data_IF_201153733481
#
_entry.id   IF_201153733481
#
_cell.length_a   1.000
_cell.length_b   1.000
_cell.length_c   1.000
_cell.angle_alpha   90.00
_cell.angle_beta   90.00
_cell.angle_gamma   90.00
#
_symmetry.space_group_name_H-M   'P 1'
#
loop_
_entity.id
_entity.type
_entity.pdbx_description
1 polymer ?
#
# COMPACT_ATOMS: atom_id res chain seq x y z
N UNK A 1 14.54 44.29 54.39
CA UNK A 1 15.20 43.37 53.97
C UNK A 1 15.29 42.58 53.56
N UNK A 2 15.25 42.75 52.12
CA UNK A 2 14.47 41.95 50.71
C UNK A 2 15.77 41.34 50.23
N UNK A 3 15.63 39.77 49.91
CA UNK A 3 16.77 39.25 49.35
C UNK A 3 15.93 39.18 47.64
N UNK A 4 16.65 39.92 46.84
CA UNK A 4 15.91 39.67 45.42
C UNK A 4 17.32 38.59 45.24
N UNK A 5 17.14 37.71 44.78
CA UNK A 5 17.41 36.48 43.91
C UNK A 5 16.86 36.21 42.68
N UNK A 6 17.15 37.17 41.72
CA UNK A 6 16.88 37.29 40.71
C UNK A 6 17.53 36.13 40.01
N UNK A 7 16.54 34.99 40.12
CA UNK A 7 16.42 33.99 38.75
C UNK A 7 16.35 34.31 37.56
N UNK A 8 17.43 34.58 36.76
CA UNK A 8 17.34 35.24 35.54
C UNK A 8 17.00 33.99 34.52
N UNK A 9 15.93 33.07 34.63
CA UNK A 9 15.21 32.44 33.64
C UNK A 9 15.40 32.54 32.29
N UNK A 10 16.58 32.04 31.77
CA UNK A 10 17.73 31.72 30.28
C UNK A 10 16.18 30.50 29.86
N UNK A 11 15.59 31.43 28.76
CA UNK A 11 14.58 30.90 27.72
C UNK A 11 15.24 29.95 26.75
N UNK A 12 15.59 28.56 27.16
CA UNK A 12 16.20 27.38 26.46
C UNK A 12 16.25 26.07 27.55
N UNK A 13 16.07 26.13 28.73
CA UNK A 13 15.98 24.66 29.46
C UNK A 13 14.99 24.02 30.07
N UNK A 14 13.12 24.69 29.63
CA UNK A 14 12.40 23.20 29.89
C UNK A 14 11.67 23.20 28.72
N UNK A 15 11.99 22.14 27.70
CA UNK A 15 10.86 21.30 27.41
C UNK A 15 9.78 20.61 28.29
N UNK A 16 9.07 20.85 27.82
CA UNK A 16 7.77 20.19 28.03
C UNK A 16 7.90 18.70 29.07
N UNK A 17 6.94 18.62 30.27
CA UNK A 17 7.04 16.92 30.91
C UNK A 17 6.55 15.83 29.46
N UNK A 18 6.23 16.45 28.37
CA UNK A 18 5.49 15.93 27.84
C UNK A 18 6.72 15.35 26.55
N UNK A 19 6.99 16.63 25.81
CA UNK A 19 8.44 15.92 25.37
C UNK A 19 9.69 15.66 25.75
N UNK A 20 9.77 15.31 27.07
CA UNK A 20 10.67 14.54 27.76
C UNK A 20 10.20 13.48 27.90
N UNK A 21 9.35 13.30 27.94
CA UNK A 21 8.48 11.64 27.63
C UNK A 21 8.58 10.72 26.40
N UNK A 22 8.61 11.56 25.80
CA UNK A 22 8.91 11.09 23.67
C UNK A 22 10.35 10.98 23.87
N UNK A 23 11.18 11.69 24.29
CA UNK A 23 12.81 11.73 24.48
C UNK A 23 13.01 10.73 24.83
N UNK A 24 13.14 10.24 26.06
CA UNK A 24 13.46 9.05 26.96
C UNK A 24 13.38 8.13 26.37
N UNK A 25 12.13 7.74 25.55
CA UNK A 25 12.26 6.40 24.50
C UNK A 25 12.42 6.20 23.41
N UNK A 26 13.14 7.06 22.81
CA UNK A 26 14.19 6.72 21.68
C UNK A 26 15.51 6.96 21.94
N UNK A 27 16.06 5.88 21.15
CA UNK A 27 17.54 5.86 21.08
C UNK A 27 18.14 6.23 20.17
N UNK A 28 18.83 8.08 20.68
CA UNK A 28 19.55 8.25 19.63
C UNK A 28 20.46 8.16 18.53
N UNK A 29 21.05 7.11 19.27
CA UNK A 29 21.85 6.43 18.31
C UNK A 29 21.77 5.09 16.93
N UNK A 30 20.78 4.72 17.14
CA UNK A 30 19.40 4.21 16.53
C UNK A 30 18.76 4.90 15.75
N UNK A 31 18.62 5.94 16.02
CA UNK A 31 17.91 6.97 15.12
C UNK A 31 19.00 7.71 13.82
N UNK A 32 20.22 8.23 14.43
CA UNK A 32 20.84 8.74 13.64
C UNK A 32 21.60 7.67 12.48
N UNK A 33 21.96 6.53 12.99
CA UNK A 33 22.44 5.32 12.18
C UNK A 33 21.20 5.09 10.79
N UNK A 34 19.97 5.32 11.18
CA UNK A 34 18.81 4.82 10.22
C UNK A 34 18.73 6.36 9.39
N UNK A 35 18.76 7.43 9.76
CA UNK A 35 18.67 8.67 9.28
C UNK A 35 20.23 9.59 9.37
N UNK A 36 20.90 9.26 8.39
CA UNK A 36 22.24 10.35 8.28
C UNK A 36 21.93 11.61 8.12
N UNK A 37 21.16 12.09 7.69
CA UNK A 37 20.92 13.52 7.46
C UNK A 37 20.73 13.82 8.67
N UNK A 38 20.45 13.44 9.79
CA UNK A 38 19.91 13.96 11.02
C UNK A 38 21.25 14.50 11.52
N UNK A 39 21.68 15.89 12.13
CA UNK A 39 23.09 16.57 12.24
C UNK A 39 23.15 16.14 13.58
N UNK A 40 24.74 16.48 14.25
CA UNK A 40 25.11 15.99 15.79
C UNK A 40 24.44 16.72 16.68
N UNK A 41 24.26 17.84 15.87
CA UNK A 41 23.25 19.04 17.19
C UNK A 41 22.34 18.73 16.91
N UNK A 42 21.02 17.88 16.02
CA UNK A 42 20.22 17.73 16.48
C UNK A 42 19.80 16.61 17.50
N UNK A 43 18.61 16.44 18.38
CA UNK A 43 18.05 16.06 19.47
C UNK A 43 16.65 14.93 18.45
N UNK A 44 16.98 13.71 18.13
CA UNK A 44 16.23 12.94 17.98
C UNK A 44 15.04 12.92 19.35
N UNK A 45 13.57 13.40 19.00
CA UNK A 45 12.28 13.27 20.25
C UNK A 45 11.21 11.89 19.97
N UNK A 46 10.84 11.94 18.30
CA UNK A 46 10.11 10.83 18.07
C UNK A 46 10.51 9.98 16.99
N UNK A 47 10.50 8.72 16.73
CA UNK A 47 10.55 8.08 15.34
C UNK A 47 9.09 6.94 15.39
N UNK A 48 9.07 6.91 14.28
CA UNK A 48 7.82 6.23 13.81
C UNK A 48 7.73 5.84 11.96
N UNK A 49 6.90 5.01 11.69
CA UNK A 49 6.66 4.44 10.58
C UNK A 49 5.02 4.49 10.53
N UNK A 50 4.64 4.53 9.27
CA UNK A 50 3.32 3.41 8.90
C UNK A 50 2.60 2.48 9.70
N UNK A 51 1.63 2.92 10.29
CA UNK A 51 0.62 1.34 11.14
C UNK A 51 0.63 0.12 10.01
N UNK A 52 0.90 -1.16 10.77
CA UNK A 52 0.43 -2.28 10.12
C UNK A 52 -1.21 -2.74 9.52
N UNK A 53 -2.21 -1.66 10.43
CA UNK A 53 -3.51 -1.94 10.31
C UNK A 53 -3.42 -0.66 8.77
N UNK A 54 -2.91 0.24 8.59
CA UNK A 54 -2.98 1.14 7.44
C UNK A 54 -3.12 0.07 6.37
N UNK A 55 -2.65 -0.65 6.29
CA UNK A 55 -1.99 -1.50 5.12
C UNK A 55 -3.00 -2.96 4.92
N UNK A 56 -4.37 -3.37 6.07
CA UNK A 56 -5.49 -4.03 6.08
C UNK A 56 -5.76 -4.32 4.81
N UNK A 57 -6.03 -2.88 3.89
CA UNK A 57 -6.96 -3.62 2.62
C UNK A 57 -6.23 -4.37 2.06
N UNK A 58 -4.62 -4.30 1.65
CA UNK A 58 -3.90 -4.52 0.72
C UNK A 58 -3.80 -6.68 1.35
N UNK A 59 -3.69 -6.39 2.22
CA UNK A 59 -3.84 -7.78 3.44
C UNK A 59 -4.89 -8.90 2.87
N UNK A 60 -6.22 -8.12 3.18
CA UNK A 60 -7.52 -8.58 2.85
C UNK A 60 -7.60 -8.96 1.72
N UNK A 61 -7.17 -8.35 0.52
CA UNK A 61 -6.78 -8.50 -0.79
C UNK A 61 -6.04 -10.06 -1.16
N UNK A 62 -5.19 -9.73 -0.34
CA UNK A 62 -4.13 -11.18 -1.09
C UNK A 62 -4.94 -12.14 -0.54
N UNK A 63 -5.28 -11.97 1.09
CA UNK A 63 -6.19 -13.33 0.97
C UNK A 63 -7.73 -13.61 0.08
N UNK A 64 -8.35 -12.44 -0.37
CA UNK A 64 -9.45 -12.87 -1.10
C UNK A 64 -9.14 -13.58 -2.43
N UNK A 65 -7.69 -13.04 -3.08
CA UNK A 65 -7.34 -13.42 -4.22
C UNK A 65 -6.34 -15.34 -4.02
N UNK A 66 -6.09 -15.56 -2.73
CA UNK A 66 -5.83 -17.02 -2.44
C UNK A 66 -7.11 -17.55 -2.23
N UNK A 67 -8.11 -17.23 -1.40
CA UNK A 67 -9.53 -17.72 -1.12
C UNK A 67 -9.87 -18.44 -2.76
N UNK A 68 -10.11 -16.87 -3.63
CA UNK A 68 -10.89 -17.75 -5.39
C UNK A 68 -9.96 -19.07 -6.05
N UNK A 69 -8.69 -18.75 -5.44
CA UNK A 69 -7.81 -19.63 -6.27
C UNK A 69 -7.95 -21.18 -5.45
N UNK A 70 -8.20 -21.00 -4.14
CA UNK A 70 -9.39 -22.25 -3.79
C UNK A 70 -10.46 -22.70 -4.00
N UNK A 71 -10.89 -21.73 -3.88
CA UNK A 71 -12.63 -22.27 -4.54
C UNK A 71 -12.73 -23.14 -5.97
N UNK A 72 -11.68 -22.12 -6.40
CA UNK A 72 -11.66 -22.58 -7.93
C UNK A 72 -10.73 -24.21 -8.17
N UNK A 73 -9.99 -23.82 -7.33
CA UNK A 73 -9.60 -26.23 -7.69
C UNK A 73 -10.58 -26.62 -6.74
N UNK A 74 -11.07 -26.73 -5.64
CA UNK A 74 -11.98 -27.47 -5.33
C UNK A 74 -12.95 -27.74 -5.80
N UNK A 75 -13.61 -26.43 -6.24
CA UNK A 75 -14.40 -26.36 -8.05
C UNK A 75 -14.05 -27.60 -8.93
N UNK A 76 -12.59 -27.93 -9.33
CA UNK A 76 -12.34 -28.15 -10.25
C UNK A 76 -12.15 -30.12 -9.63
N UNK A 77 -11.71 -30.41 -8.39
CA UNK A 77 -11.54 -31.48 -8.24
C UNK A 77 -13.01 -32.30 -7.58
N UNK A 78 -14.14 -31.67 -7.45
CA UNK A 78 -15.07 -32.22 -6.88
C UNK A 78 -16.09 -32.33 -8.08
N UNK A 79 -16.33 -33.76 -8.12
CA UNK A 79 -17.40 -33.82 -9.66
C UNK A 79 -18.60 -33.66 -9.39
N UNK A 80 -18.81 -34.08 -8.10
CA UNK A 80 -20.68 -34.08 -7.26
C UNK A 80 -20.75 -33.23 -6.50
N UNK A 81 -21.36 -31.83 -6.22
CA UNK A 81 -21.53 -31.34 -5.33
C UNK A 81 -23.13 -31.11 -5.04
N UNK A 82 -23.39 -32.61 -4.19
CA UNK A 82 -24.54 -32.87 -3.47
C UNK A 82 -24.49 -31.95 -2.15
N UNK A 83 -24.27 -31.13 -1.87
CA UNK A 83 -24.72 -30.61 -0.38
C UNK A 83 -25.33 -28.95 -0.63
N UNK A 84 -26.55 -29.44 0.55
CA UNK A 84 -26.83 -28.35 1.33
C UNK A 84 -26.64 -27.71 2.11
N UNK A 85 -25.86 -26.50 1.96
CA UNK A 85 -24.92 -25.50 3.09
C UNK A 85 -24.42 -24.42 1.88
N UNK A 86 -23.99 -23.21 2.52
CA UNK A 86 -23.86 -22.11 2.26
C UNK A 86 -21.93 -22.07 1.44
N UNK A 87 -21.33 -22.75 2.49
CA UNK A 87 -20.39 -23.60 1.44
C UNK A 87 -20.13 -23.90 0.39
N UNK A 88 -20.92 -24.80 0.07
CA UNK A 88 -21.15 -25.47 -1.15
C UNK A 88 -21.52 -24.51 -2.80
N UNK A 89 -22.34 -22.66 -2.17
CA UNK A 89 -22.60 -22.33 -2.68
C UNK A 89 -21.27 -21.64 -3.99
N UNK A 90 -20.23 -21.21 -3.30
CA UNK A 90 -19.00 -20.62 -3.86
C UNK A 90 -18.64 -21.27 -4.30
N UNK A 91 -18.35 -22.96 -4.42
CA UNK A 91 -17.62 -23.83 -5.06
C UNK A 91 -19.19 -24.61 -6.00
N UNK A 92 -20.01 -24.32 -5.76
CA UNK A 92 -20.88 -24.95 -6.94
C UNK A 92 -20.47 -23.74 -8.08
N UNK A 93 -20.75 -22.46 -7.91
CA UNK A 93 -20.78 -20.97 -8.52
C UNK A 93 -19.67 -21.34 -9.40
N UNK A 94 -18.73 -21.61 -8.59
CA UNK A 94 -16.97 -21.77 -9.25
C UNK A 94 -17.18 -23.35 -10.25
N UNK A 95 -17.44 -24.13 -10.40
CA UNK A 95 -17.92 -25.30 -10.86
C UNK A 95 -18.41 -24.67 -12.14
N UNK A 96 -20.11 -24.06 -12.24
CA UNK A 96 -20.83 -23.70 -13.06
C UNK A 96 -19.75 -22.81 -14.07
N UNK A 97 -19.13 -21.96 -13.21
CA UNK A 97 -18.37 -21.29 -14.34
C UNK A 97 -17.11 -21.93 -15.15
N UNK A 98 -16.72 -22.69 -13.90
CA UNK A 98 -15.48 -23.57 -14.96
C UNK A 98 -16.11 -24.69 -15.85
N UNK A 99 -17.46 -25.46 -15.97
CA UNK A 99 -17.73 -26.22 -16.73
C UNK A 99 -18.31 -25.20 -18.17
N UNK A 100 -18.61 -24.05 -17.91
CA UNK A 100 -19.36 -23.24 -19.49
C UNK A 100 -18.14 -22.58 -20.09
N UNK A 101 -17.32 -22.09 -18.76
CA UNK A 101 -16.22 -21.22 -19.82
C UNK A 101 -14.62 -22.02 -19.49
N UNK A 102 -14.34 -22.77 -18.46
CA UNK A 102 -12.97 -23.62 -18.57
C UNK A 102 -12.27 -22.17 -17.45
N UNK A 103 -10.67 -22.44 -17.53
CA UNK A 103 -9.84 -21.46 -16.75
C UNK A 103 -10.26 -20.45 -17.68
N UNK A 104 -10.93 -19.82 -18.62
CA UNK A 104 -11.40 -19.06 -18.90
C UNK A 104 -11.90 -17.65 -17.33
N UNK A 105 -13.33 -18.91 -17.36
CA UNK A 105 -14.38 -18.06 -16.37
C UNK A 105 -13.00 -17.36 -15.01
N UNK A 106 -12.20 -18.16 -14.47
CA UNK A 106 -11.25 -17.79 -13.83
C UNK A 106 -10.93 -16.55 -14.23
N UNK A 107 -9.94 -16.57 -15.16
CA UNK A 107 -9.30 -15.17 -15.69
C UNK A 107 -10.67 -14.11 -15.61
N UNK A 108 -12.29 -14.26 -15.74
CA UNK A 108 -13.08 -13.23 -15.94
C UNK A 108 -12.83 -12.58 -14.65
N UNK A 109 -13.40 -14.04 -13.58
CA UNK A 109 -13.43 -13.08 -11.73
C UNK A 109 -12.03 -12.45 -11.66
N UNK A 110 -10.87 -12.73 -12.00
CA UNK A 110 -9.95 -12.32 -11.51
C UNK A 110 -10.11 -10.71 -12.27
N UNK A 111 -10.30 -10.86 -13.43
CA UNK A 111 -9.89 -9.43 -14.00
C UNK A 111 -11.74 -8.43 -13.28
N UNK A 112 -12.45 -9.38 -13.01
CA UNK A 112 -13.61 -8.33 -12.39
C UNK A 112 -13.36 -8.00 -10.55
N UNK A 113 -12.33 -8.99 -9.80
CA UNK A 113 -11.71 -8.14 -8.53
C UNK A 113 -10.81 -7.00 -8.83
N UNK A 114 -10.43 -7.52 -10.39
CA UNK A 114 -9.08 -6.11 -10.17
C UNK A 114 -9.80 -4.67 -10.82
N UNK A 115 -10.97 -4.57 -11.70
CA UNK A 115 -11.94 -3.78 -11.94
C UNK A 115 -12.73 -3.21 -10.15
N UNK A 116 -13.05 -4.15 -9.65
CA UNK A 116 -13.40 -3.47 -8.12
C UNK A 116 -12.70 -2.79 -7.74
N UNK A 117 -11.41 -3.58 -7.34
CA UNK A 117 -10.51 -3.04 -6.41
C UNK A 117 -9.81 -1.82 -7.22
N UNK A 118 -10.00 -1.36 -8.22
CA UNK A 118 -9.62 0.27 -8.97
C UNK A 118 -10.08 0.97 -8.47
N UNK A 119 -12.06 0.51 -8.88
CA UNK A 119 -12.68 1.61 -8.60
C UNK A 119 -13.26 1.79 -6.99
N UNK A 120 -13.17 0.93 -6.44
CA UNK A 120 -12.96 0.97 -5.08
C UNK A 120 -11.72 1.47 -4.16
N UNK A 121 -11.23 1.53 -4.85
CA UNK A 121 -9.53 2.02 -4.08
C UNK A 121 -9.26 1.24 -2.97
N UNK A 122 -9.65 0.12 -2.46
CA UNK A 122 -9.70 -0.78 -1.66
C UNK A 122 -7.89 -1.00 -1.35
N UNK A 123 -7.26 -0.69 -1.73
CA UNK A 123 -5.68 -0.52 -1.93
C UNK A 123 -5.42 0.75 -2.24
N UNK A 124 -4.67 1.24 -1.52
CA UNK A 124 -4.26 3.04 -1.35
C UNK A 124 -3.30 2.92 -2.05
N UNK A 125 -2.62 1.87 -2.50
CA UNK A 125 -1.52 2.06 -3.39
C UNK A 125 -1.66 1.98 -5.06
N UNK A 126 -0.97 2.90 -6.14
CA UNK A 126 -0.95 2.77 -7.40
C UNK A 126 -1.17 1.72 -8.12
N UNK A 127 -0.66 1.61 -9.33
CA UNK A 127 -0.99 0.79 -10.06
C UNK A 127 -0.56 -0.88 -10.18
N UNK A 128 0.13 -0.67 -8.74
CA UNK A 128 1.27 -2.36 -8.67
C UNK A 128 0.00 -3.26 -8.28
N UNK A 129 -0.83 -2.82 -7.34
CA UNK A 129 -1.88 -4.00 -7.00
C UNK A 129 -2.70 -4.34 -8.22
N UNK A 130 -3.38 -3.33 -8.80
CA UNK A 130 -3.69 -3.94 -10.05
C UNK A 130 -3.25 -4.78 -10.87
N UNK A 131 -2.01 -4.48 -11.14
CA UNK A 131 -1.12 -4.87 -11.61
C UNK A 131 -1.13 -6.43 -11.81
N UNK A 132 -0.51 -6.30 -10.34
CA UNK A 132 -0.65 -7.78 -9.50
C UNK A 132 -2.12 -8.86 -9.52
N UNK A 133 -2.83 -7.71 -9.68
CA UNK A 133 -4.14 -8.60 -10.32
C UNK A 133 -4.62 -9.08 -11.42
N UNK A 134 -4.01 -8.24 -12.60
CA UNK A 134 -4.04 -8.49 -13.78
C UNK A 134 -3.37 -9.92 -14.02
N UNK A 135 -2.33 -9.91 -13.22
CA UNK A 135 -1.26 -11.03 -13.48
C UNK A 135 -1.53 -12.14 -13.30
N UNK A 136 -2.52 -12.37 -11.92
CA UNK A 136 -2.76 -13.88 -11.99
C UNK A 136 -4.23 -14.35 -12.55
N UNK A 137 -4.75 -13.39 -13.66
CA UNK A 137 -5.92 -13.66 -14.54
C UNK A 137 -4.92 -13.78 -15.87
N UNK A 138 -4.00 -13.01 -16.36
CA UNK A 138 -3.17 -12.83 -17.28
C UNK A 138 -2.14 -14.36 -17.69
N UNK A 139 -1.54 -14.95 -16.34
CA UNK A 139 -0.69 -16.24 -16.44
C UNK A 139 -1.42 -17.58 -16.60
N UNK A 140 -2.91 -18.07 -16.06
CA UNK A 140 -3.40 -18.87 -16.91
C UNK A 140 -4.41 -18.62 -18.27
N UNK A 141 -4.15 -17.78 -18.41
CA UNK A 141 -4.93 -17.04 -19.62
C UNK A 141 -4.03 -17.79 -20.68
N UNK A 142 -2.36 -17.14 -20.56
CA UNK A 142 -1.10 -17.43 -21.57
C UNK A 142 -1.26 -18.98 -21.32
N UNK A 143 -1.05 -19.74 -20.62
CA UNK A 143 -1.03 -21.08 -20.80
C UNK A 143 -1.86 -21.93 -21.38
N UNK A 144 -3.60 -20.99 -21.02
CA UNK A 144 -4.10 -21.94 -21.88
C UNK A 144 -4.14 -21.63 -23.67
N UNK A 145 -3.77 -20.57 -23.73
CA UNK A 145 -3.72 -19.49 -25.29
C UNK A 145 -2.69 -20.57 -25.88
N UNK A 146 -1.17 -21.19 -25.15
CA UNK A 146 -0.16 -21.87 -25.62
C UNK A 146 -0.52 -22.70 -26.13
N UNK A 147 -1.41 -23.96 -24.83
CA UNK A 147 -2.44 -24.78 -25.44
C UNK A 147 -2.66 -24.98 -26.71
N UNK A 148 -3.91 -24.43 -26.61
CA UNK A 148 -4.82 -24.21 -28.03
C UNK A 148 -3.83 -23.61 -29.12
N UNK A 149 -2.73 -23.10 -28.97
CA UNK A 149 -1.91 -22.73 -30.49
C UNK A 149 -1.15 -24.05 -30.78
N UNK A 150 -0.77 -24.86 -29.77
CA UNK A 150 0.34 -26.25 -30.08
C UNK A 150 -0.96 -27.26 -30.82
N UNK A 151 -2.23 -27.43 -30.12
CA UNK A 151 -3.35 -28.36 -30.74
C UNK A 151 -3.27 -27.89 -32.35
N UNK A 152 -3.64 -26.26 -32.31
CA UNK A 152 -4.37 -26.03 -33.53
C UNK A 152 -2.73 -26.26 -34.80
N UNK A 153 -1.72 -26.46 -33.90
CA UNK A 153 -0.27 -26.13 -35.24
C UNK A 153 0.11 -27.28 -35.17
N UNK A 154 -0.40 -28.68 -34.55
CA UNK A 154 -0.03 -29.67 -34.39
C UNK A 154 -1.37 -30.91 -35.57
N UNK A 155 -1.93 -30.25 -36.03
CA UNK A 155 -3.41 -29.98 -36.96
C UNK A 155 -2.59 -30.13 -38.79
N UNK A 156 -1.69 -29.38 -38.39
CA UNK A 156 -0.95 -28.58 -39.95
C UNK A 156 0.35 -29.21 -39.87
N UNK A 157 1.25 -29.08 -38.66
CA UNK A 157 2.27 -29.39 -38.63
C UNK A 157 2.94 -30.90 -38.08
N UNK A 158 3.86 -31.53 -38.49
CA UNK A 158 4.51 -32.63 -38.07
C UNK A 158 5.80 -32.06 -37.23
N UNK A 159 5.45 -32.67 -36.05
CA UNK A 159 6.69 -32.40 -34.96
C UNK A 159 6.63 -30.93 -34.15
N UNK A 160 5.39 -30.47 -33.92
CA UNK A 160 5.12 -29.40 -32.86
C UNK A 160 5.73 -29.73 -31.42
N UNK A 161 6.20 -29.11 -30.82
CA UNK A 161 6.55 -29.19 -29.47
C UNK A 161 5.76 -29.10 -28.49
N UNK A 162 5.28 -29.89 -27.63
CA UNK A 162 4.54 -30.17 -26.63
C UNK A 162 4.34 -28.89 -25.72
N UNK A 163 2.79 -28.35 -25.61
CA UNK A 163 2.76 -26.99 -25.03
C UNK A 163 2.46 -27.10 -23.58
N UNK A 164 2.77 -26.32 -22.82
CA UNK A 164 2.16 -26.42 -21.53
C UNK A 164 0.36 -26.54 -21.46
N UNK A 165 -0.03 -27.12 -20.48
CA UNK A 165 -1.60 -27.46 -20.73
C UNK A 165 -1.52 -26.95 -18.79
N UNK A 166 -2.70 -26.58 -18.83
CA UNK A 166 -3.27 -26.10 -17.28
C UNK A 166 -3.89 -27.64 -16.63
N UNK A 167 -2.86 -27.22 -15.08
CA UNK A 167 -3.84 -28.50 -14.33
C UNK A 167 -3.76 -27.94 -13.48
N UNK A 168 -5.18 -28.06 -12.74
CA UNK A 168 -5.65 -28.36 -11.47
C UNK A 168 -5.08 -27.26 -9.99
N UNK A 169 -4.26 -28.19 -10.08
CA UNK A 169 -3.00 -28.02 -8.81
C UNK A 169 -2.31 -26.52 -9.20
N UNK A 170 -2.26 -26.00 -10.43
CA UNK A 170 -2.01 -24.58 -10.48
C UNK A 170 -2.48 -23.82 -9.85
N UNK A 171 -3.54 -23.78 -9.39
CA UNK A 171 -4.63 -22.92 -8.68
C UNK A 171 -4.03 -22.59 -7.24
N UNK A 172 -3.87 -23.42 -6.38
CA UNK A 172 -3.54 -23.89 -4.72
C UNK A 172 -1.96 -22.60 -5.02
N UNK A 173 -1.27 -23.62 -5.90
CA UNK A 173 0.12 -22.70 -6.39
C UNK A 173 0.40 -21.35 -6.21
N UNK A 174 0.11 -20.77 -7.90
CA UNK A 174 -0.28 -19.90 -8.03
C UNK A 174 -1.23 -18.97 -7.18
N UNK A 175 -2.14 -19.08 -6.48
CA UNK A 175 -2.51 -18.56 -5.54
C UNK A 175 -1.50 -18.21 -4.22
N UNK A 176 -1.15 -19.13 -3.71
CA UNK A 176 -0.19 -19.64 -2.64
C UNK A 176 0.99 -18.38 -2.57
N UNK A 177 1.53 -18.78 -3.81
CA UNK A 177 2.95 -18.05 -4.11
C UNK A 177 2.49 -16.20 -4.47
N UNK A 178 1.24 -16.03 -5.46
CA UNK A 178 1.04 -14.84 -5.52
C UNK A 178 0.42 -14.26 -4.42
N UNK A 179 -0.16 -14.30 -3.52
CA UNK A 179 -0.66 -14.10 -1.98
C UNK A 179 0.60 -13.81 -1.17
N UNK A 180 1.14 -14.87 -1.36
CA UNK A 180 2.99 -14.82 -0.34
C UNK A 180 3.95 -13.13 -0.93
N UNK A 181 3.69 -13.36 -2.27
CA UNK A 181 4.67 -12.14 -2.81
C UNK A 181 3.42 -10.78 -2.68
N UNK A 182 2.05 -10.47 -2.74
CA UNK A 182 1.20 -9.79 -2.11
C UNK A 182 1.95 -9.21 -1.17
N UNK A 183 1.64 -9.95 -0.02
CA UNK A 183 2.18 -10.12 1.37
C UNK A 183 3.18 -9.05 1.97
N UNK A 184 4.83 -9.58 1.21
CA UNK A 184 6.03 -9.46 1.05
C UNK A 184 6.01 -8.15 0.84
N UNK A 185 5.66 -7.47 -0.24
CA UNK A 185 5.70 -6.47 -0.92
C UNK A 185 4.78 -5.40 -0.18
N UNK A 186 3.71 -5.64 0.06
CA UNK A 186 2.92 -4.87 1.17
C UNK A 186 3.42 -4.57 2.14
N UNK A 187 4.22 -5.47 3.03
CA UNK A 187 5.19 -5.40 4.45
C UNK A 187 5.90 -4.35 3.59
N UNK A 188 7.00 -5.16 2.44
CA UNK A 188 8.50 -4.02 2.74
C UNK A 188 8.33 -2.79 2.07
N UNK A 189 6.90 -2.62 1.22
CA UNK A 189 6.75 -1.32 0.62
C UNK A 189 6.22 -0.34 2.52
N UNK A 190 5.40 -0.98 3.60
CA UNK A 190 5.16 -0.43 4.88
C UNK A 190 6.36 0.10 5.49
N UNK A 191 7.40 -0.98 5.22
CA UNK A 191 8.48 -0.74 5.82
C UNK A 191 10.00 0.19 5.76
N UNK A 192 9.53 0.64 4.15
CA UNK A 192 10.47 1.31 3.58
C UNK A 192 9.88 2.99 3.87
N UNK A 193 8.86 3.49 4.59
CA UNK A 193 8.54 4.95 5.39
C UNK A 193 9.04 4.85 6.60
N UNK A 194 10.48 5.52 6.97
CA UNK A 194 10.64 6.20 7.80
C UNK A 194 10.01 7.29 8.46
N UNK A 195 9.82 7.78 9.99
CA UNK A 195 9.61 9.18 10.39
C UNK A 195 10.60 9.74 11.59
N UNK A 196 11.20 10.81 11.63
CA UNK A 196 11.70 10.61 12.97
C UNK A 196 11.44 12.52 13.12
N UNK A 197 11.23 13.02 14.35
CA UNK A 197 11.10 14.52 14.56
C UNK A 197 12.12 14.80 15.73
N UNK A 198 12.64 15.64 15.16
CA UNK A 198 13.96 15.93 16.18
C UNK A 198 13.58 17.68 16.74
N UNK A 199 14.43 17.96 17.64
CA UNK A 199 14.32 19.36 18.25
C UNK A 199 14.41 20.47 17.21
N UNK A 200 14.70 20.40 15.99
CA UNK A 200 14.63 21.05 14.71
C UNK A 200 13.87 20.84 13.71
N UNK A 201 13.52 20.00 13.40
CA UNK A 201 12.65 19.60 12.10
C UNK A 201 11.76 18.02 12.24
N UNK A 202 10.69 18.24 11.02
CA UNK A 202 10.38 16.46 11.48
C UNK A 202 11.14 16.01 9.61
N UNK A 203 11.68 15.09 10.10
CA UNK A 203 12.39 14.29 8.92
C UNK A 203 11.42 12.79 8.70
N UNK A 204 11.29 13.02 7.55
CA UNK A 204 10.50 12.04 6.23
C UNK A 204 11.24 11.34 5.27
N UNK A 205 11.21 9.98 5.55
CA UNK A 205 12.32 9.06 4.33
C UNK A 205 12.00 7.54 4.47
N UNK A 206 11.95 8.09 2.91
CA UNK A 206 11.49 7.09 1.75
C UNK A 206 12.72 6.74 1.61
N UNK A 207 12.42 4.62 1.77
CA UNK A 207 13.40 3.88 0.79
C UNK A 207 12.55 2.53 0.53
N UNK A 208 12.02 2.70 -0.58
CA UNK A 208 11.57 1.69 -1.36
C UNK A 208 12.36 1.08 -2.58
N UNK A 209 13.46 -0.34 -2.46
CA UNK A 209 13.86 -0.59 -3.52
C UNK A 209 14.91 0.01 -3.74
N UNK A 210 15.96 -0.29 -4.46
CA UNK A 210 17.12 0.37 -4.96
C UNK A 210 16.86 2.12 -5.31
N UNK A 211 16.06 1.68 -5.70
CA UNK A 211 15.61 3.19 -6.87
C UNK A 211 14.57 4.30 -6.53
N UNK A 212 14.11 3.92 -5.76
CA UNK A 212 12.82 5.26 -4.81
C UNK A 212 13.47 5.63 -3.82
N UNK A 213 14.48 6.42 -3.31
CA UNK A 213 14.56 7.03 -2.16
C UNK A 213 14.81 8.19 -2.10
N UNK A 214 13.49 8.88 -1.21
CA UNK A 214 13.72 10.37 -1.40
C UNK A 214 14.64 10.93 0.59
N UNK A 215 14.40 11.40 0.87
CA UNK A 215 14.75 11.97 2.50
C UNK A 215 14.48 13.55 2.28
N UNK A 216 13.24 14.08 3.20
CA UNK A 216 12.73 15.34 3.40
C UNK A 216 12.69 15.70 4.55
N UNK A 217 14.01 17.11 5.29
CA UNK A 217 13.75 17.10 6.16
C UNK A 217 13.01 18.80 6.58
N UNK A 218 11.39 18.74 7.17
CA UNK A 218 10.96 20.28 7.25
C UNK A 218 11.16 20.54 8.73
N UNK A 219 11.96 21.99 8.87
CA UNK A 219 12.17 22.54 9.90
C UNK A 219 11.00 23.31 10.29
N UNK A 220 10.88 23.86 11.44
CA UNK A 220 9.75 24.34 12.36
C UNK A 220 9.36 25.58 11.68
N UNK A 221 10.72 26.36 11.63
CA UNK A 221 9.93 27.98 10.95
C UNK A 221 9.52 27.77 9.99
N UNK A 222 9.69 26.91 8.73
CA UNK A 222 8.60 26.38 7.77
C UNK A 222 7.42 26.12 7.66
N UNK A 223 7.02 25.27 8.98
CA UNK A 223 5.46 24.74 9.12
C UNK A 223 4.39 25.56 8.86
N UNK A 224 3.57 25.95 8.36
CA UNK A 224 2.59 27.06 7.75
C UNK A 224 1.13 26.23 9.08
N UNK A 225 0.83 25.20 8.64
CA UNK A 225 -0.10 24.58 9.67
C UNK A 225 0.16 22.82 9.21
N UNK A 226 -0.72 22.24 10.15
CA UNK A 226 -0.83 20.71 10.39
C UNK A 226 -2.02 20.27 10.45
N UNK A 227 -2.51 19.41 9.53
CA UNK A 227 -3.39 18.84 9.72
C UNK A 227 -3.35 17.23 9.90
N UNK A 228 -4.40 16.61 10.49
CA UNK A 228 -4.75 15.58 10.72
C UNK A 228 -5.97 15.00 10.17
N UNK A 229 -5.64 14.00 8.94
CA UNK A 229 -6.30 13.31 8.50
C UNK A 229 -6.82 11.87 8.78
N UNK A 230 -7.15 11.20 9.60
CA UNK A 230 -7.60 10.09 9.70
C UNK A 230 -8.51 9.22 9.08
N UNK A 231 -8.81 8.21 8.67
CA UNK A 231 -9.48 7.33 7.57
C UNK A 231 -11.00 7.01 8.89
N UNK A 232 -11.80 6.74 8.23
CA UNK A 232 -12.90 6.01 9.01
C UNK A 232 -12.45 4.97 9.78
N UNK A 233 -11.98 4.11 9.03
CA UNK A 233 -10.92 2.64 9.77
C UNK A 233 -9.58 3.33 10.83
N UNK A 234 -8.89 4.07 10.36
CA UNK A 234 -8.60 4.76 11.10
C UNK A 234 -8.68 5.57 12.35
N UNK A 235 -9.89 5.68 12.41
CA UNK A 235 -10.19 6.94 13.46
C UNK A 235 -10.70 5.39 14.45
N UNK A 236 -11.00 4.28 13.73
CA UNK A 236 -11.39 3.17 15.20
C UNK A 236 -10.07 2.34 15.29
N UNK A 237 -9.03 2.42 14.81
CA UNK A 237 -8.02 1.57 15.09
C UNK A 237 -6.72 2.45 15.26
N UNK A 238 -6.99 3.60 15.94
CA UNK A 238 -6.10 4.37 16.40
C UNK A 238 -5.37 4.81 15.18
N UNK A 239 -5.27 4.93 14.17
CA UNK A 239 -4.09 5.35 12.70
C UNK A 239 -4.29 6.81 12.05
N UNK A 240 -3.78 7.81 11.64
CA UNK A 240 -3.79 8.34 10.42
C UNK A 240 -2.96 9.29 9.76
N UNK A 241 -3.09 9.94 8.97
CA UNK A 241 -1.95 10.81 8.64
C UNK A 241 -1.99 11.80 8.76
N UNK A 242 -0.91 12.49 9.28
CA UNK A 242 -0.26 13.86 9.76
C UNK A 242 0.53 14.82 8.59
N UNK A 243 -0.21 15.71 7.70
CA UNK A 243 0.57 16.66 6.70
C UNK A 243 0.95 17.80 7.40
N UNK A 244 2.24 17.81 7.25
CA UNK A 244 2.45 18.99 7.59
C UNK A 244 3.04 19.82 6.51
N UNK A 245 2.01 21.12 6.45
CA UNK A 245 2.01 21.94 5.44
C UNK A 245 2.88 23.24 5.32
N UNK A 246 3.84 23.31 4.18
CA UNK A 246 4.96 24.92 4.45
C UNK A 246 4.50 25.32 2.84
N UNK A 247 5.16 26.69 3.34
CA UNK A 247 4.92 27.67 2.47
C UNK A 247 5.26 27.75 0.87
N UNK A 248 6.48 26.42 1.03
CA UNK A 248 6.76 25.84 -0.52
C UNK A 248 5.99 25.26 -1.07
N UNK A 249 4.57 24.32 -0.38
CA UNK A 249 4.06 23.80 -1.19
C UNK A 249 4.36 22.10 -0.93
N UNK A 250 5.18 22.07 0.19
CA UNK A 250 5.83 20.39 0.71
C UNK A 250 4.72 20.75 1.65
N UNK A 251 3.63 19.31 1.18
CA UNK A 251 2.50 19.08 2.01
C UNK A 251 1.51 19.65 1.01
N UNK A 252 1.24 20.75 0.90
CA UNK A 252 0.49 20.85 -0.60
C UNK A 252 0.55 20.35 -1.98
N UNK A 253 0.51 19.07 -2.03
CA UNK A 253 0.26 18.43 -3.45
C UNK A 253 -0.56 19.09 -4.17
N UNK A 254 -0.43 20.37 -5.08
CA UNK A 254 -0.92 20.53 -6.08
C UNK A 254 -1.79 19.41 -6.90
N UNK A 255 -2.89 18.87 -6.98
CA UNK A 255 -3.73 18.39 -7.62
C UNK A 255 -2.61 18.25 -9.40
N UNK A 256 -1.38 17.29 -9.69
CA UNK A 256 -1.37 17.12 -10.42
C UNK A 256 -2.07 15.58 -10.53
N UNK A 257 -3.72 16.06 -11.23
CA UNK A 257 -3.98 15.08 -12.18
C UNK A 257 -3.18 14.37 -12.42
N UNK A 258 -2.60 13.19 -12.37
CA UNK A 258 -2.11 12.79 -13.55
C UNK A 258 -3.48 11.94 -13.81
N UNK A 259 -3.87 12.48 -15.29
CA UNK A 259 -4.68 11.99 -15.99
C UNK A 259 -3.33 11.48 -17.08
N UNK A 260 -2.99 10.04 -16.63
CA UNK A 260 -2.46 8.94 -17.26
C UNK A 260 -3.68 8.73 -18.60
N UNK A 261 -3.59 9.12 -19.54
CA UNK A 261 -4.35 9.50 -20.58
C UNK A 261 -4.10 8.05 -20.64
N UNK A 262 -5.00 7.26 -20.93
CA UNK A 262 -4.86 5.77 -21.08
C UNK A 262 -4.42 5.64 -22.81
N UNK A 263 -2.82 5.43 -22.85
CA UNK A 263 -2.45 5.03 -23.80
C UNK A 263 -3.55 4.57 -24.94
N UNK A 264 -3.52 4.95 -26.23
CA UNK A 264 -4.82 5.19 -27.35
C UNK A 264 -4.23 3.75 -28.20
N UNK A 265 -3.97 2.25 -27.15
CA UNK A 265 -4.14 1.42 -27.60
C UNK A 265 -5.29 0.61 -28.09
N UNK A 266 -5.21 0.90 -29.69
CA UNK A 266 -6.27 -0.24 -30.73
C UNK A 266 -6.17 -1.71 -30.39
N UNK A 267 -7.13 -1.83 -30.11
CA UNK A 267 -6.93 -3.87 -30.19
C UNK A 267 -7.99 -4.16 -28.55
N UNK A 268 -8.45 -5.46 -28.67
CA UNK A 268 -9.15 -6.19 -27.79
C UNK A 268 -7.83 -6.02 -26.15
N UNK A 269 -7.06 -5.96 -26.59
CA UNK A 269 -5.83 -5.93 -25.66
C UNK A 269 -5.79 -4.64 -24.97
N UNK A 270 -6.04 -3.21 -26.14
CA UNK A 270 -6.03 -1.78 -25.56
C UNK A 270 -7.10 -1.89 -24.32
N UNK A 271 -8.94 -2.59 -25.04
CA UNK A 271 -9.80 -2.21 -24.22
C UNK A 271 -9.66 -2.75 -22.83
N UNK A 272 -9.46 -3.95 -22.63
CA UNK A 272 -9.25 -4.60 -21.87
C UNK A 272 -8.20 -3.86 -20.39
N UNK A 273 -7.23 -3.10 -20.91
CA UNK A 273 -6.26 -2.72 -20.02
C UNK A 273 -7.33 -1.14 -19.48
N UNK A 274 -7.35 -0.53 -21.03
CA UNK A 274 -8.23 0.73 -20.89
C UNK A 274 -9.37 0.18 -19.38
N UNK A 275 -10.43 -0.65 -19.89
CA UNK A 275 -11.61 -0.89 -18.87
C UNK A 275 -11.33 -1.03 -16.99
N UNK A 276 -10.09 -1.95 -17.45
CA UNK A 276 -9.16 -2.05 -16.00
C UNK A 276 -8.62 -0.74 -15.42
N UNK A 277 -7.93 0.13 -16.63
CA UNK A 277 -7.11 1.11 -15.60
C UNK A 277 -7.68 2.71 -15.76
N UNK A 278 -9.36 2.48 -16.11
CA UNK A 278 -9.81 4.13 -16.41
C UNK A 278 -9.80 4.41 -15.26
N UNK A 279 -9.11 5.87 -14.60
CA UNK A 279 -9.38 6.69 -12.77
C UNK A 279 -10.48 7.42 -13.24
N UNK A 280 -10.97 7.29 -11.77
CA UNK A 280 -12.22 8.16 -11.55
C UNK A 280 -11.20 9.54 -10.53
N UNK A 281 -11.12 10.80 -11.19
CA UNK A 281 -10.14 11.42 -10.06
C UNK A 281 -11.00 11.70 -8.96
N UNK A 282 -10.67 11.46 -7.87
CA UNK A 282 -11.33 11.85 -6.89
C UNK A 282 -10.30 13.52 -6.41
N UNK A 283 -11.20 13.70 -5.69
CA UNK A 283 -10.71 15.50 -4.93
C UNK A 283 -9.59 15.74 -4.20
N UNK A 284 -9.59 14.37 -3.18
CA UNK A 284 -8.87 13.81 -1.91
C UNK A 284 -7.45 14.08 -2.22
N UNK A 285 -6.94 14.92 -1.36
CA UNK A 285 -5.20 14.80 -1.23
C UNK A 285 -4.35 13.46 -1.35
N UNK A 286 -3.74 13.41 -2.48
CA UNK A 286 -3.11 11.97 -2.25
C UNK A 286 -2.40 11.62 -1.01
N UNK A 287 -2.72 10.95 -0.43
CA UNK A 287 -1.97 10.49 1.03
C UNK A 287 -0.65 9.85 0.57
N UNK A 288 0.31 10.84 -0.07
CA UNK A 288 1.53 10.21 -0.41
C UNK A 288 2.17 10.31 0.62
N UNK A 289 2.58 9.03 1.07
CA UNK A 289 3.54 8.27 2.20
C UNK A 289 4.87 9.38 2.46
N UNK A 290 5.72 10.27 1.18
CA UNK A 290 6.30 10.65 0.98
C UNK A 290 6.61 12.61 1.28
N UNK A 291 5.40 12.69 1.16
CA UNK A 291 4.81 13.91 1.69
C UNK A 291 4.35 14.09 3.22
N UNK A 292 4.14 13.26 3.56
CA UNK A 292 3.47 13.28 5.40
C UNK A 292 3.56 12.53 6.31
N UNK A 293 3.43 12.81 7.13
CA UNK A 293 3.35 11.10 7.97
C UNK A 293 2.44 10.03 8.02
N UNK A 294 2.75 9.31 7.07
CA UNK A 294 1.47 8.69 6.77
C UNK A 294 0.77 7.49 7.51
N UNK A 295 -0.13 7.37 7.78
CA UNK A 295 -0.87 6.48 8.65
C UNK A 295 -0.05 5.62 9.94
N UNK A 296 0.55 7.00 10.97
CA UNK A 296 1.04 6.54 12.05
C UNK A 296 0.42 6.50 12.70
N UNK A 297 0.57 5.74 14.02
CA UNK A 297 0.03 5.56 15.30
C UNK A 297 -0.47 7.06 16.52
N UNK A 298 -1.60 6.65 16.80
CA UNK A 298 -1.54 7.92 17.89
C UNK A 298 -1.59 9.35 16.90
N UNK A 299 -2.52 9.72 15.79
CA UNK A 299 -1.48 11.41 15.04
C UNK A 299 -1.76 12.24 15.72
N UNK A 300 -2.87 12.15 17.11
CA UNK A 300 -3.29 13.41 17.80
C UNK A 300 -2.15 14.19 18.68
N UNK A 301 -1.51 13.08 19.26
CA UNK A 301 0.20 12.83 20.26
C UNK A 301 1.06 13.06 19.43
N UNK A 302 1.28 12.72 18.30
CA UNK A 302 2.12 13.48 17.36
C UNK A 302 1.99 14.55 16.79
N UNK A 303 0.85 14.89 16.46
CA UNK A 303 0.46 16.66 16.60
C UNK A 303 1.02 17.29 17.65
N UNK A 304 0.47 17.29 18.64
CA UNK A 304 0.56 17.93 20.00
C UNK A 304 2.20 18.36 19.92
N UNK A 305 3.00 17.00 20.15
CA UNK A 305 4.31 17.14 20.19
C UNK A 305 5.09 17.97 19.05
N UNK A 306 4.47 17.93 17.89
CA UNK A 306 5.22 18.82 16.97
C UNK A 306 4.78 20.63 17.45
N UNK A 307 3.88 20.86 17.54
CA UNK A 307 2.90 21.85 17.85
C UNK A 307 4.00 22.50 19.21
N UNK A 308 4.12 21.71 20.74
CA UNK A 308 4.50 22.39 21.41
C UNK A 308 6.21 22.43 21.50
N UNK A 309 6.98 21.73 20.43
CA UNK A 309 8.16 21.68 19.62
C UNK A 309 8.55 23.09 19.05
N UNK A 310 7.15 23.68 17.92
CA UNK A 310 6.82 25.05 17.50
C UNK A 310 6.71 26.38 18.31
N UNK A 311 6.23 26.06 20.17
CA UNK A 311 5.99 27.01 20.40
C UNK A 311 7.01 27.29 21.51
N UNK A 312 7.98 26.01 22.06
CA UNK A 312 9.45 26.22 22.44
C UNK A 312 10.15 27.32 21.86
N UNK A 313 10.24 27.92 20.54
CA UNK A 313 10.76 28.36 19.97
C UNK A 313 10.74 30.08 19.68
#
# INVERSE_FOLDING_TARGET
>A
MLNMHGEYYTRGETMSDFVNKYRQNVDADEVRSRFTEITDSEVPIWTGGPSAMSMLGRYLLAALVLLVHLVFFWAAKFEDVDGEGNLNLAVGLAKVILDISGVFGFVIVMMIIAKINHYLNVSTSGGWTTSWLVLNGAIPFIIVVLDWSGKILGNFLDNVPDTPMWLDWYYPLLGILSSSFAIGMTTHYRNSFQYAITDRRVHIRKKFLYFDTSSVGIPYDKVENLKVDPPIIGKMLGFGSLHVITDGGVGDDQMQSTTSEAPDRKGLFGFLTGWVFTQRSRGDFPDDPSSCLYAINEPMEVYRLINELMDDR
#
